data_IF_091205977586
#
_entry.id   IF_091205977586
#
_cell.length_a   1.000
_cell.length_b   1.000
_cell.length_c   1.000
_cell.angle_alpha   90.00
_cell.angle_beta   90.00
_cell.angle_gamma   90.00
#
_symmetry.space_group_name_H-M   'P 1'
#
loop_
_entity.id
_entity.type
_entity.pdbx_description
1 polymer ?
#
# COMPACT_ATOMS: atom_id res chain seq x y z
N UNK A 1 69.46 37.14 17.17
CA UNK A 1 68.17 37.37 16.19
C UNK A 1 67.10 36.00 16.11
N UNK A 2 66.24 35.46 16.58
CA UNK A 2 65.45 34.14 16.92
C UNK A 2 64.13 34.34 16.43
N UNK A 3 63.92 33.78 15.05
CA UNK A 3 62.63 33.97 14.34
C UNK A 3 61.73 33.21 15.22
N UNK A 4 60.38 33.41 15.82
CA UNK A 4 59.69 32.71 16.57
C UNK A 4 58.55 32.62 15.26
N UNK A 5 57.97 31.36 15.06
CA UNK A 5 57.22 30.20 14.58
C UNK A 5 56.30 30.36 15.19
N UNK A 6 55.40 31.39 15.08
CA UNK A 6 53.78 30.97 15.37
C UNK A 6 52.72 30.21 14.57
N UNK A 7 52.61 28.67 15.28
CA UNK A 7 51.89 27.73 14.10
C UNK A 7 50.42 28.46 14.79
N UNK A 8 49.79 29.01 13.77
CA UNK A 8 47.88 29.14 13.66
C UNK A 8 47.53 27.72 14.00
N UNK A 9 46.79 27.20 14.87
CA UNK A 9 45.80 26.27 15.28
C UNK A 9 43.88 27.04 14.75
N UNK A 10 43.84 26.56 13.77
CA UNK A 10 42.94 26.79 12.76
C UNK A 10 41.92 26.03 13.64
N UNK A 11 41.23 26.53 14.58
CA UNK A 11 39.76 26.06 15.27
C UNK A 11 38.67 25.79 13.99
N UNK A 12 38.75 24.55 13.65
CA UNK A 12 37.52 24.49 12.43
C UNK A 12 35.99 24.54 14.07
N UNK A 13 35.96 25.70 14.30
CA UNK A 13 34.33 25.45 14.44
C UNK A 13 33.45 24.89 13.72
N UNK A 14 33.01 23.65 13.71
CA UNK A 14 32.00 23.24 13.04
C UNK A 14 30.77 23.60 13.42
N UNK A 15 30.73 25.45 12.96
CA UNK A 15 29.08 25.47 13.12
C UNK A 15 27.67 24.41 12.61
N UNK A 16 27.06 23.59 13.38
CA UNK A 16 26.10 23.37 13.04
C UNK A 16 25.37 24.77 12.40
N UNK A 17 25.00 25.06 10.94
CA UNK A 17 24.12 25.88 10.85
C UNK A 17 23.17 24.70 10.45
N UNK A 18 21.87 25.00 11.26
CA UNK A 18 20.39 24.74 10.96
C UNK A 18 19.81 25.11 10.03
N UNK A 19 20.49 25.78 8.82
CA UNK A 19 19.97 26.35 7.80
C UNK A 19 18.22 26.02 7.22
N UNK A 20 17.46 26.37 7.68
CA UNK A 20 16.26 26.20 6.96
C UNK A 20 16.30 25.97 5.29
N UNK A 21 15.82 24.70 5.35
CA UNK A 21 16.00 24.57 3.90
C UNK A 21 14.07 24.91 3.37
N UNK A 22 14.43 25.73 2.82
CA UNK A 22 13.09 26.38 2.19
C UNK A 22 12.85 24.83 1.37
N UNK A 23 12.31 24.05 1.23
CA UNK A 23 11.98 22.58 0.49
C UNK A 23 12.31 21.44 1.19
N UNK A 24 12.64 20.22 0.28
CA UNK A 24 13.37 18.98 0.82
C UNK A 24 15.37 19.00 0.33
N UNK A 25 15.95 18.16 1.14
CA UNK A 25 17.34 18.17 1.18
C UNK A 25 17.46 16.56 1.51
N UNK A 26 18.34 16.05 0.64
CA UNK A 26 18.27 14.59 0.84
C UNK A 26 20.05 13.48 0.73
N UNK A 27 20.63 14.25 1.70
CA UNK A 27 22.26 13.71 2.22
C UNK A 27 22.08 12.21 1.34
N UNK A 28 22.63 11.54 0.54
CA UNK A 28 23.14 10.33 0.67
C UNK A 28 24.65 10.04 0.54
N UNK A 29 24.95 8.89 1.28
CA UNK A 29 25.88 8.31 1.99
C UNK A 29 26.34 7.00 1.74
N UNK A 30 27.40 6.47 0.08
CA UNK A 30 27.73 5.10 0.21
C UNK A 30 28.74 4.94 0.64
N UNK A 31 28.86 3.97 1.55
CA UNK A 31 30.07 3.83 2.31
C UNK A 31 30.48 2.03 1.84
N UNK A 32 31.97 1.69 2.26
CA UNK A 32 32.09 0.18 1.76
C UNK A 32 32.21 -0.21 -0.04
N UNK A 33 32.47 -1.23 -0.69
CA UNK A 33 32.25 -1.03 -2.32
C UNK A 33 31.30 -0.73 -3.06
N UNK A 34 31.29 0.81 -3.14
CA UNK A 34 30.46 1.18 -4.09
C UNK A 34 30.53 1.11 -5.52
N UNK A 35 31.65 0.26 -6.21
CA UNK A 35 31.21 -0.18 -7.19
C UNK A 35 30.12 -1.27 -7.48
N UNK A 36 29.46 -1.60 -6.48
CA UNK A 36 28.81 -3.18 -6.75
C UNK A 36 27.19 -2.05 -7.08
N UNK A 37 27.14 -0.75 -6.96
CA UNK A 37 26.13 -0.04 -7.49
C UNK A 37 26.54 -0.09 -9.03
N UNK A 38 27.20 -0.08 -10.15
CA UNK A 38 27.25 -0.53 -11.39
C UNK A 38 27.15 1.19 -11.78
N UNK A 39 27.14 2.52 -11.39
CA UNK A 39 27.15 3.46 -11.74
C UNK A 39 27.11 4.01 -10.72
N UNK A 40 27.31 5.75 -10.85
CA UNK A 40 27.83 6.83 -9.97
C UNK A 40 26.45 7.71 -10.02
N UNK A 41 25.66 7.17 -10.52
CA UNK A 41 24.47 8.28 -10.91
C UNK A 41 23.35 7.65 -9.94
N UNK A 42 22.57 8.43 -9.10
CA UNK A 42 21.54 8.08 -8.29
C UNK A 42 20.62 8.89 -8.89
N UNK A 43 19.11 8.22 -8.74
CA UNK A 43 17.91 8.91 -8.84
C UNK A 43 16.61 8.60 -8.00
N UNK A 44 16.22 9.96 -7.65
CA UNK A 44 15.10 9.85 -7.00
C UNK A 44 13.67 10.10 -7.54
N UNK A 45 12.99 9.34 -7.07
CA UNK A 45 11.96 9.53 -7.76
C UNK A 45 10.70 8.71 -7.00
N UNK A 46 9.46 9.22 -7.39
CA UNK A 46 8.32 8.52 -7.04
C UNK A 46 7.19 7.98 -8.15
N UNK A 47 8.15 8.06 -9.55
CA UNK A 47 7.38 7.61 -10.59
C UNK A 47 6.48 8.36 -11.31
N UNK A 48 5.91 9.35 -10.81
CA UNK A 48 5.18 10.47 -10.79
C UNK A 48 5.60 11.65 -11.14
N UNK A 49 5.66 12.69 -10.67
CA UNK A 49 5.89 14.11 -10.65
C UNK A 49 7.17 14.60 -9.80
N UNK A 50 8.15 13.81 -9.29
CA UNK A 50 9.49 13.71 -8.26
C UNK A 50 10.30 12.61 -9.56
N UNK A 51 11.46 13.72 -9.56
CA UNK A 51 12.57 13.08 -10.84
C UNK A 51 13.56 13.51 -10.91
N UNK A 52 14.63 12.85 -10.01
CA UNK A 52 15.78 14.11 -9.72
C UNK A 52 17.53 12.98 -10.08
N UNK A 53 17.82 13.42 -10.96
CA UNK A 53 19.14 13.02 -10.87
C UNK A 53 20.38 13.63 -10.35
N UNK A 54 21.10 12.71 -9.90
CA UNK A 54 22.56 13.45 -8.72
C UNK A 54 23.62 12.42 -9.19
N UNK A 55 25.12 12.92 -9.18
CA UNK A 55 26.04 11.85 -9.59
C UNK A 55 26.80 11.61 -8.05
N UNK A 56 27.12 10.32 -7.67
CA UNK A 56 27.74 10.33 -6.19
C UNK A 56 29.52 10.97 -6.60
N UNK A 57 29.58 11.59 -5.79
CA UNK A 57 31.17 12.29 -5.42
C UNK A 57 31.59 11.67 -4.05
N UNK A 58 32.95 10.69 -4.48
CA UNK A 58 33.70 10.72 -3.24
C UNK A 58 32.11 9.54 -2.10
N UNK A 59 31.52 9.37 -2.96
CA UNK A 59 30.23 7.82 -1.93
C UNK A 59 29.67 9.35 -1.60
N UNK A 60 29.06 10.39 -2.06
CA UNK A 60 28.41 11.03 -1.50
C UNK A 60 27.17 11.89 -2.53
N UNK A 61 25.89 12.36 -2.22
CA UNK A 61 25.20 12.63 -3.41
C UNK A 61 24.09 13.62 -2.63
N UNK A 62 23.32 14.78 -3.32
CA UNK A 62 23.03 15.27 -2.17
C UNK A 62 21.38 15.66 -3.57
N UNK A 63 20.40 14.92 -3.20
CA UNK A 63 18.91 15.76 -3.75
C UNK A 63 18.86 16.98 -2.79
N UNK A 64 18.22 18.08 -4.03
CA UNK A 64 17.73 19.06 -3.39
C UNK A 64 16.40 19.82 -3.87
N UNK A 65 15.65 19.93 -3.68
CA UNK A 65 14.55 20.99 -4.25
C UNK A 65 13.30 21.38 -3.66
N UNK A 66 12.20 21.82 -4.24
CA UNK A 66 11.47 22.98 -4.24
C UNK A 66 10.23 22.50 -2.79
N UNK A 67 9.80 23.67 -2.11
CA UNK A 67 8.63 23.30 -0.78
C UNK A 67 7.41 22.37 -1.62
N UNK A 68 7.46 21.07 -1.10
CA UNK A 68 6.44 19.87 -1.34
C UNK A 68 5.50 20.56 -0.71
N UNK A 69 4.43 20.02 -0.82
CA UNK A 69 2.52 20.54 -0.18
C UNK A 69 2.10 19.56 0.70
N UNK A 70 2.74 18.40 -0.34
CA UNK A 70 2.45 16.91 0.28
C UNK A 70 3.31 15.91 0.34
N UNK A 71 3.60 15.46 1.68
CA UNK A 71 4.97 14.31 1.81
C UNK A 71 4.50 12.97 0.95
N UNK A 72 6.13 12.47 0.08
CA UNK A 72 5.46 11.72 -0.95
C UNK A 72 6.62 10.23 -0.45
N UNK A 73 5.91 9.11 -0.58
CA UNK A 73 6.81 8.62 -0.98
C UNK A 73 7.69 8.65 -1.89
N UNK A 74 9.06 8.51 -1.74
CA UNK A 74 10.25 8.27 -3.20
C UNK A 74 10.90 7.24 -2.98
N UNK A 75 11.77 6.80 -3.83
CA UNK A 75 12.35 5.82 -3.96
C UNK A 75 13.75 6.31 -4.42
N UNK A 76 15.15 6.15 -3.66
CA UNK A 76 16.64 6.50 -4.27
C UNK A 76 17.12 4.98 -5.02
N UNK A 77 17.19 5.12 -6.35
CA UNK A 77 17.95 3.87 -7.38
C UNK A 77 19.43 4.59 -7.95
N UNK A 78 19.88 3.31 -8.42
CA UNK A 78 20.99 3.31 -9.33
C UNK A 78 20.31 3.73 -10.62
N UNK A 79 21.21 4.41 -11.57
CA UNK A 79 20.58 5.00 -12.81
C UNK A 79 20.99 3.48 -13.47
N UNK A 80 20.42 3.02 -14.18
CA UNK A 80 21.00 1.73 -15.28
C UNK A 80 19.65 1.79 -16.09
N UNK A 81 19.64 0.68 -17.16
CA UNK A 81 18.42 0.39 -17.90
C UNK A 81 17.35 -0.37 -17.46
N UNK A 82 17.82 -0.83 -16.29
CA UNK A 82 17.00 -1.26 -15.59
C UNK A 82 17.15 -1.07 -13.89
N UNK A 83 16.51 0.12 -13.53
CA UNK A 83 17.33 0.73 -12.38
C UNK A 83 16.91 0.11 -11.21
N UNK A 84 17.92 -0.02 -10.18
CA UNK A 84 18.24 -0.90 -9.21
C UNK A 84 18.03 0.11 -8.13
N UNK A 85 16.88 -0.44 -6.83
CA UNK A 85 16.05 0.28 -6.45
C UNK A 85 17.19 0.40 -4.61
N UNK A 86 17.49 0.92 -4.36
CA UNK A 86 18.46 1.16 -3.13
C UNK A 86 17.76 1.83 -1.92
N UNK A 87 16.62 2.37 -2.06
CA UNK A 87 16.34 2.75 -0.49
C UNK A 87 14.92 3.63 -0.69
N UNK A 88 13.85 3.50 -0.11
CA UNK A 88 12.90 4.28 0.36
C UNK A 88 12.61 5.18 0.98
N UNK A 89 11.94 6.23 1.27
CA UNK A 89 12.01 6.91 2.18
C UNK A 89 10.61 8.11 2.08
N UNK A 90 10.31 8.74 3.27
CA UNK A 90 9.45 9.46 2.99
C UNK A 90 9.54 10.99 2.90
N UNK A 91 9.47 11.36 1.56
CA UNK A 91 10.11 12.67 1.11
C UNK A 91 9.21 13.97 1.63
N UNK A 92 9.42 14.71 2.62
CA UNK A 92 9.32 15.77 3.56
C UNK A 92 10.21 17.01 3.60
N UNK A 93 9.77 18.43 3.48
CA UNK A 93 10.84 19.46 3.74
C UNK A 93 11.70 19.15 5.27
N UNK A 94 12.27 19.89 4.53
CA UNK A 94 13.49 19.71 5.29
C UNK A 94 15.13 18.80 5.08
N UNK A 95 15.77 18.19 5.89
CA UNK A 95 16.82 17.32 5.71
C UNK A 95 16.44 16.09 6.07
N UNK A 96 16.72 15.30 5.13
CA UNK A 96 16.71 13.53 5.40
C UNK A 96 18.40 13.20 5.31
N UNK A 97 18.35 11.92 5.69
CA UNK A 97 19.79 11.58 4.91
C UNK A 97 19.35 9.77 4.54
N UNK A 98 20.28 9.47 4.11
CA UNK A 98 20.27 7.57 3.28
C UNK A 98 21.68 7.05 3.29
N UNK A 99 22.00 6.56 4.64
CA UNK A 99 23.11 5.59 4.64
C UNK A 99 23.44 4.40 4.10
N UNK A 100 23.90 4.14 2.96
CA UNK A 100 24.24 2.92 2.05
C UNK A 100 25.61 2.70 2.21
N UNK A 101 25.17 1.18 3.46
CA UNK A 101 26.96 0.76 3.54
C UNK A 101 26.61 -0.71 2.87
N UNK A 102 27.44 -0.78 1.72
CA UNK A 102 28.58 -2.13 1.29
C UNK A 102 29.17 -3.04 1.85
N UNK A 103 28.89 -3.40 3.41
CA UNK A 103 29.67 -4.24 3.95
C UNK A 103 30.59 -5.51 3.08
N UNK A 104 31.97 -5.59 3.51
CA UNK A 104 32.20 -6.78 2.81
C UNK A 104 31.64 -8.21 3.43
N UNK A 105 31.22 -9.26 2.31
CA UNK A 105 30.52 -10.37 2.22
C UNK A 105 29.28 -10.38 2.00
N UNK A 106 29.02 -9.28 1.67
CA UNK A 106 27.09 -9.33 1.59
C UNK A 106 27.04 -8.35 0.49
N UNK A 107 26.04 -9.38 -0.23
CA UNK A 107 25.62 -9.04 -1.11
C UNK A 107 24.71 -7.73 -1.59
N UNK A 108 23.65 -7.14 -0.78
CA UNK A 108 22.81 -6.28 -0.41
C UNK A 108 23.26 -5.42 0.19
N UNK A 109 23.72 -3.86 0.09
CA UNK A 109 23.63 -3.00 1.24
C UNK A 109 22.48 -2.98 3.08
N UNK A 110 23.32 -2.47 3.28
CA UNK A 110 22.36 -2.22 4.75
C UNK A 110 22.04 -1.05 4.44
N UNK A 111 20.77 -0.02 4.88
CA UNK A 111 20.10 1.05 4.47
C UNK A 111 19.88 1.54 5.60
N UNK A 112 19.88 2.41 5.62
CA UNK A 112 19.47 3.70 7.46
C UNK A 112 18.92 4.83 6.51
N UNK A 113 17.97 5.18 6.92
CA UNK A 113 17.17 6.53 6.32
C UNK A 113 17.18 6.89 7.78
N UNK A 114 17.27 8.39 7.52
CA UNK A 114 17.17 9.40 9.23
C UNK A 114 16.36 10.77 8.78
N UNK A 115 15.91 11.12 9.84
CA UNK A 115 14.94 12.63 8.89
C UNK A 115 13.76 12.37 8.42
N UNK A 116 13.52 13.35 9.00
CA UNK A 116 11.59 13.94 8.57
C UNK A 116 10.88 13.13 10.13
N UNK A 117 9.67 14.14 10.28
CA UNK A 117 8.60 13.72 10.73
C UNK A 117 7.83 12.54 11.54
N UNK A 118 7.51 12.48 9.78
CA UNK A 118 6.87 11.11 9.47
C UNK A 118 8.04 9.87 9.92
N UNK A 119 8.69 9.93 9.11
CA UNK A 119 10.24 8.80 8.83
C UNK A 119 10.25 8.49 10.23
N UNK A 120 10.46 8.99 10.92
CA UNK A 120 11.10 9.22 12.39
C UNK A 120 9.86 8.54 12.67
N UNK A 121 8.68 8.31 13.26
CA UNK A 121 7.21 8.28 13.77
C UNK A 121 7.10 6.43 13.01
N UNK A 122 7.39 6.45 11.90
CA UNK A 122 7.20 4.91 11.09
C UNK A 122 8.13 4.25 11.46
N UNK A 123 9.20 5.06 11.53
CA UNK A 123 10.41 3.78 12.25
C UNK A 123 10.37 3.63 13.23
N UNK A 124 10.10 3.99 14.59
CA UNK A 124 9.69 4.00 16.02
C UNK A 124 8.31 2.90 15.95
N UNK A 125 7.11 3.03 15.32
CA UNK A 125 6.47 2.21 14.94
C UNK A 125 7.04 0.30 14.56
N UNK A 126 7.45 0.67 13.52
CA UNK A 126 7.94 -0.55 12.88
C UNK A 126 9.41 -1.38 13.69
N UNK A 127 9.70 -0.36 14.52
CA UNK A 127 10.81 -1.30 15.28
C UNK A 127 9.59 -2.01 16.96
N UNK A 128 8.99 -1.93 17.16
CA UNK A 128 8.33 -2.36 18.12
C UNK A 128 7.38 -3.66 17.17
N UNK A 129 7.27 -3.39 16.02
CA UNK A 129 7.00 -4.86 15.10
C UNK A 129 8.19 -6.04 14.89
N UNK A 130 9.46 -5.31 14.67
CA UNK A 130 10.35 -5.95 14.41
C UNK A 130 11.14 -6.21 15.80
N UNK A 131 10.80 -5.97 17.02
CA UNK A 131 11.51 -6.44 18.26
C UNK A 131 10.62 -7.64 18.64
N UNK A 132 9.41 -7.29 18.73
CA UNK A 132 8.29 -8.96 18.96
C UNK A 132 8.80 -9.86 17.62
N UNK A 133 8.64 -9.57 16.35
CA UNK A 133 9.28 -10.51 15.24
C UNK A 133 10.67 -11.44 15.65
N UNK A 134 11.50 -11.12 16.35
CA UNK A 134 12.99 -11.28 16.55
C UNK A 134 12.73 -12.17 17.96
N UNK A 135 12.08 -11.18 18.91
CA UNK A 135 11.60 -12.06 20.21
C UNK A 135 10.83 -13.62 19.80
N UNK A 136 9.46 -13.62 19.17
CA UNK A 136 9.00 -15.22 18.93
C UNK A 136 9.86 -15.74 17.74
N UNK A 137 11.21 -15.66 17.11
CA UNK A 137 11.98 -16.05 16.14
C UNK A 137 11.39 -16.44 14.77
N UNK A 138 10.51 -15.01 13.96
CA UNK A 138 9.50 -14.59 13.32
C UNK A 138 10.08 -15.49 11.67
N UNK A 139 11.17 -15.18 11.22
CA UNK A 139 12.11 -15.23 10.41
C UNK A 139 12.23 -16.88 10.34
N UNK A 140 12.19 -17.82 11.48
CA UNK A 140 12.62 -19.28 11.40
C UNK A 140 11.55 -19.77 11.19
N UNK A 141 10.32 -19.46 12.03
CA UNK A 141 8.91 -19.61 11.68
C UNK A 141 8.07 -19.74 10.40
N UNK A 142 8.58 -18.82 9.32
CA UNK A 142 8.19 -18.44 8.45
C UNK A 142 8.80 -19.10 7.28
N UNK A 143 10.55 -19.66 7.82
CA UNK A 143 11.06 -20.40 6.72
C UNK A 143 10.75 -22.37 7.07
N UNK A 144 9.96 -22.16 8.04
CA UNK A 144 9.70 -23.62 8.31
C UNK A 144 7.98 -23.87 7.56
N UNK A 145 7.53 -22.40 7.48
CA UNK A 145 5.90 -22.73 7.08
C UNK A 145 5.42 -23.35 6.01
N UNK A 146 6.57 -23.29 4.88
CA UNK A 146 6.18 -23.97 3.24
C UNK A 146 6.36 -25.66 3.63
N UNK A 147 7.18 -26.06 4.78
CA UNK A 147 7.21 -27.45 5.06
C UNK A 147 5.82 -27.88 6.18
N UNK A 148 5.50 -27.05 6.09
CA UNK A 148 4.82 -27.36 7.89
C UNK A 148 3.52 -28.30 7.62
N UNK A 149 3.24 -29.08 8.44
CA UNK A 149 1.53 -29.79 8.73
C UNK A 149 0.34 -28.62 8.66
N UNK A 150 -0.34 -28.76 8.73
CA UNK A 150 -1.61 -28.17 9.02
C UNK A 150 -2.20 -27.43 10.23
N UNK A 151 -1.30 -28.16 11.19
CA UNK A 151 -1.77 -27.72 12.56
C UNK A 151 -0.36 -26.68 12.53
N UNK A 152 0.81 -27.03 12.17
CA UNK A 152 1.97 -26.33 12.61
C UNK A 152 1.58 -24.86 12.08
N UNK A 153 1.26 -24.78 10.92
CA UNK A 153 0.84 -23.72 9.98
C UNK A 153 0.09 -22.76 10.41
N UNK A 154 -1.24 -23.33 10.94
CA UNK A 154 -2.33 -22.63 12.33
C UNK A 154 -1.90 -21.91 12.88
N UNK A 155 -1.03 -23.06 13.69
CA UNK A 155 0.07 -22.72 14.68
C UNK A 155 1.05 -21.45 14.62
N UNK A 156 1.61 -20.87 13.49
CA UNK A 156 2.62 -20.10 13.04
C UNK A 156 1.34 -19.23 12.67
N UNK A 157 0.63 -19.09 11.92
CA UNK A 157 -0.22 -17.70 11.40
C UNK A 157 -0.72 -17.35 13.05
N UNK A 158 -1.09 -17.75 13.73
CA UNK A 158 -1.73 -17.63 15.15
C UNK A 158 -0.76 -16.43 15.95
N UNK A 159 0.52 -16.78 16.04
CA UNK A 159 1.96 -15.91 16.39
C UNK A 159 1.45 -14.83 15.47
N UNK A 160 2.16 -15.00 13.98
CA UNK A 160 1.60 -13.93 13.18
C UNK A 160 0.85 -12.97 13.49
N UNK A 161 -0.37 -13.30 13.59
CA UNK A 161 -1.61 -12.60 14.15
C UNK A 161 -1.69 -11.92 15.17
N UNK A 162 -1.16 -12.30 16.06
CA UNK A 162 -0.75 -11.75 17.65
C UNK A 162 0.11 -11.07 17.70
N UNK A 163 1.42 -10.75 17.34
CA UNK A 163 1.93 -9.71 16.71
C UNK A 163 1.57 -9.00 15.94
N UNK A 164 0.88 -8.77 15.22
CA UNK A 164 0.52 -7.71 13.84
C UNK A 164 -0.73 -6.98 14.78
N UNK A 165 -1.33 -7.68 15.59
CA UNK A 165 -2.51 -7.46 16.05
C UNK A 165 -2.13 -6.47 17.38
N UNK A 166 -0.72 -6.59 17.65
CA UNK A 166 -0.08 -5.59 19.18
C UNK A 166 0.82 -4.77 18.47
N UNK A 167 1.32 -4.35 17.19
CA UNK A 167 1.50 -3.72 16.80
C UNK A 167 0.66 -2.36 15.90
N UNK A 168 -0.73 -3.12 15.54
CA UNK A 168 -1.53 -2.12 15.40
C UNK A 168 -2.37 -1.62 15.95
N UNK A 169 -2.31 -2.20 17.41
CA UNK A 169 -2.60 -1.73 18.69
C UNK A 169 -1.48 -0.40 19.26
N UNK A 170 -0.35 -0.53 18.70
CA UNK A 170 0.36 0.45 19.11
C UNK A 170 0.51 1.59 18.37
N UNK A 171 0.27 0.97 16.83
CA UNK A 171 0.03 2.39 15.86
C UNK A 171 -1.35 3.09 16.04
N UNK A 172 -2.40 2.44 16.54
CA UNK A 172 -3.62 2.83 16.89
C UNK A 172 -3.62 3.76 17.97
N UNK A 173 -2.89 3.49 19.16
CA UNK A 173 -2.66 4.31 20.10
C UNK A 173 -1.75 5.44 20.00
N UNK A 174 -0.68 5.42 19.13
CA UNK A 174 -0.24 6.69 18.60
C UNK A 174 -0.71 7.62 17.46
N UNK A 175 -1.84 7.33 16.94
CA UNK A 175 -2.96 7.93 16.39
C UNK A 175 -3.71 8.85 17.01
N UNK A 176 -4.29 7.79 18.40
CA UNK A 176 -5.40 8.55 19.07
C UNK A 176 -5.12 9.69 20.03
N UNK A 177 -3.93 9.47 20.48
CA UNK A 177 -2.63 10.43 21.07
C UNK A 177 -2.50 11.91 20.08
N UNK A 178 -2.16 11.01 18.77
CA UNK A 178 -1.66 12.45 17.78
C UNK A 178 -2.53 12.50 17.00
N UNK A 179 -3.85 12.98 17.27
CA UNK A 179 -4.85 12.89 15.51
C UNK A 179 -4.45 13.77 14.75
N UNK A 180 -3.43 14.45 14.61
CA UNK A 180 -3.28 15.77 14.02
C UNK A 180 -2.24 15.72 13.63
N UNK A 181 -1.31 14.71 13.43
CA UNK A 181 0.09 14.89 12.50
C UNK A 181 0.11 14.17 11.57
N UNK A 182 0.54 14.17 10.77
CA UNK A 182 0.62 14.09 9.76
C UNK A 182 0.84 12.19 9.31
N UNK A 183 1.26 11.67 10.29
CA UNK A 183 1.28 10.50 10.56
C UNK A 183 -0.34 9.73 10.61
N UNK A 184 -1.35 10.46 11.41
CA UNK A 184 -2.48 10.03 11.15
C UNK A 184 -3.02 10.59 10.36
N UNK A 185 -2.95 11.64 9.59
CA UNK A 185 -3.32 11.70 8.26
C UNK A 185 -3.01 10.75 7.49
N UNK A 186 -2.13 10.39 6.98
CA UNK A 186 -1.70 8.91 6.16
C UNK A 186 -2.23 7.76 6.91
N UNK A 187 -2.50 7.12 7.91
CA UNK A 187 -3.00 6.68 8.16
C UNK A 187 -4.65 6.23 8.32
N UNK A 188 -5.34 7.82 8.44
CA UNK A 188 -6.78 7.99 7.82
C UNK A 188 -7.05 7.15 6.29
N UNK A 189 -6.02 8.04 5.51
CA UNK A 189 -5.85 7.57 4.21
C UNK A 189 -5.55 5.81 3.71
N UNK A 190 -4.73 5.25 4.54
CA UNK A 190 -4.61 4.07 4.21
C UNK A 190 -5.45 2.80 4.84
N UNK A 191 -6.39 3.45 5.83
CA UNK A 191 -7.57 2.61 6.72
C UNK A 191 -9.46 3.17 6.41
N UNK A 192 -9.33 3.78 5.46
CA UNK A 192 -10.34 4.42 5.06
C UNK A 192 -11.80 2.91 5.16
N UNK A 193 -11.23 2.29 4.62
CA UNK A 193 -12.03 1.07 3.93
C UNK A 193 -12.06 0.39 5.47
N UNK A 194 -11.12 0.30 6.30
CA UNK A 194 -11.67 -0.83 7.35
C UNK A 194 -12.43 0.73 8.28
N UNK A 195 -12.45 1.58 8.42
CA UNK A 195 -12.92 2.73 9.36
C UNK A 195 -14.59 2.56 9.31
N UNK A 196 -14.76 3.32 10.54
CA UNK A 196 -16.27 3.83 10.54
C UNK A 196 -16.40 5.19 9.09
N UNK A 197 -17.56 5.16 8.72
CA UNK A 197 -17.61 6.26 7.65
C UNK A 197 -17.58 7.86 8.82
N UNK A 198 -18.24 8.02 9.38
CA UNK A 198 -18.84 8.91 10.64
C UNK A 198 -17.63 9.20 11.15
N UNK A 199 -16.51 8.70 11.57
CA UNK A 199 -15.36 8.41 12.37
C UNK A 199 -14.52 9.29 10.98
N UNK A 200 -14.57 8.54 10.21
CA UNK A 200 -13.75 9.01 8.60
C UNK A 200 -13.63 10.39 8.75
N UNK A 201 -15.12 10.95 8.45
CA UNK A 201 -15.60 12.12 8.27
C UNK A 201 -15.21 12.91 9.37
N UNK A 202 -15.02 12.46 10.57
CA UNK A 202 -14.94 13.62 12.28
C UNK A 202 -13.65 13.33 11.89
N UNK A 203 -12.32 13.01 11.57
CA UNK A 203 -11.13 12.89 11.74
C UNK A 203 -10.57 13.67 10.07
N UNK A 204 -11.24 13.41 8.87
CA UNK A 204 -10.66 14.72 8.01
C UNK A 204 -11.14 16.30 8.48
N UNK A 205 -12.39 16.10 8.87
CA UNK A 205 -12.94 17.69 9.64
C UNK A 205 -12.05 18.12 9.90
N UNK A 206 -11.52 17.49 11.03
CA UNK A 206 -10.31 18.12 12.45
C UNK A 206 -8.91 18.75 11.28
N UNK A 207 -8.40 17.68 10.31
CA UNK A 207 -7.36 18.22 9.47
C UNK A 207 -7.79 18.97 8.51
N UNK A 208 -8.88 19.30 8.00
CA UNK A 208 -9.54 20.63 6.92
C UNK A 208 -9.52 21.81 8.10
N UNK A 209 -10.24 21.97 9.41
CA UNK A 209 -9.62 22.56 10.47
C UNK A 209 -7.82 23.41 10.35
N UNK A 210 -7.15 22.91 10.27
CA UNK A 210 -6.13 23.29 10.41
C UNK A 210 -5.11 23.99 9.19
N UNK A 211 -4.55 25.32 9.04
CA UNK A 211 -4.34 25.84 8.01
C UNK A 211 -3.08 24.83 7.69
N UNK A 212 -2.08 24.36 8.10
CA UNK A 212 -0.94 23.38 7.78
C UNK A 212 -1.28 22.89 6.85
N UNK A 213 -2.67 22.51 6.76
CA UNK A 213 -3.05 21.54 5.90
C UNK A 213 -3.83 22.09 4.93
N UNK A 214 -4.14 23.16 4.54
CA UNK A 214 -5.09 23.63 3.67
C UNK A 214 -5.01 22.93 2.33
N UNK A 215 -3.37 22.90 2.43
CA UNK A 215 -2.74 23.18 0.51
C UNK A 215 -2.25 21.34 0.37
N UNK A 216 -2.85 20.66 1.46
CA UNK A 216 -2.38 18.93 1.30
C UNK A 216 -2.89 18.68 0.58
N UNK A 217 -2.80 17.50 -0.66
CA UNK A 217 -3.46 16.95 -1.51
C UNK A 217 -4.07 15.78 -0.85
N UNK A 218 -3.32 15.06 0.27
CA UNK A 218 -3.78 14.24 0.54
C UNK A 218 -5.38 13.89 1.30
N UNK A 219 -5.68 15.43 1.88
CA UNK A 219 -7.06 16.12 2.20
C UNK A 219 -8.36 15.60 0.69
N UNK A 220 -8.02 16.49 -0.24
CA UNK A 220 -8.76 16.23 -1.42
C UNK A 220 -8.98 14.40 -1.60
N UNK A 221 -7.84 13.82 -1.96
CA UNK A 221 -8.05 12.64 -1.88
C UNK A 221 -8.78 11.53 -0.87
N UNK A 222 -9.01 11.82 -0.09
CA UNK A 222 -9.47 11.29 1.30
C UNK A 222 -10.65 11.57 1.32
N UNK A 223 -11.11 13.00 1.02
CA UNK A 223 -12.62 13.43 0.93
C UNK A 223 -13.14 12.69 -0.51
N UNK A 224 -12.60 12.71 -1.29
CA UNK A 224 -13.08 11.61 -2.61
C UNK A 224 -13.13 10.52 -2.34
N UNK A 225 -12.42 9.59 -1.34
CA UNK A 225 -12.47 8.41 -1.32
C UNK A 225 -13.89 8.37 -0.61
N UNK A 226 -14.13 9.17 0.72
CA UNK A 226 -15.11 9.10 1.25
C UNK A 226 -16.55 9.08 0.93
N UNK A 227 -16.13 10.47 -0.44
CA UNK A 227 -17.47 10.47 -0.56
C UNK A 227 -18.05 9.37 -2.03
N UNK A 228 -16.61 8.22 -2.46
CA UNK A 228 -16.84 7.39 -3.19
C UNK A 228 -17.89 6.26 -2.19
N UNK A 229 -16.82 6.36 -0.80
CA UNK A 229 -17.54 4.89 -0.13
C UNK A 229 -19.12 5.32 0.55
N UNK A 230 -19.36 6.53 0.26
CA UNK A 230 -20.73 6.45 1.00
C UNK A 230 -21.28 6.28 0.01
N UNK A 231 -21.20 5.82 -1.45
CA UNK A 231 -22.11 5.01 -2.52
C UNK A 231 -21.75 3.85 -2.69
N UNK A 232 -21.30 3.15 -1.46
CA UNK A 232 -21.16 1.91 -1.17
C UNK A 232 -21.40 1.41 0.06
N UNK A 233 -22.12 1.99 1.13
CA UNK A 233 -22.69 1.69 2.55
C UNK A 233 -23.97 0.51 1.80
N UNK A 234 -24.68 -0.43 2.70
CA UNK A 234 -25.23 -1.06 3.06
C UNK A 234 -26.89 -0.33 2.86
N UNK A 235 -28.13 -0.95 1.94
CA UNK A 235 -29.08 -0.16 1.75
C UNK A 235 -28.97 0.62 0.35
N UNK A 236 -28.03 1.66 0.37
CA UNK A 236 -27.22 2.40 -1.26
C UNK A 236 -27.63 1.64 -2.37
N UNK A 237 -27.96 2.11 -3.64
CA UNK A 237 -27.51 1.39 -4.63
C UNK A 237 -25.68 1.77 -5.49
N UNK A 238 -25.73 0.76 -5.62
CA UNK A 238 -24.15 0.62 -5.80
C UNK A 238 -23.65 0.91 -7.18
N UNK A 239 -22.84 2.12 -7.49
CA UNK A 239 -22.60 2.34 -8.79
C UNK A 239 -22.55 1.67 -9.80
N UNK A 240 -23.25 1.80 -10.92
CA UNK A 240 -23.23 1.06 -12.37
C UNK A 240 -21.88 0.97 -13.15
N UNK A 241 -21.56 0.17 -13.79
CA UNK A 241 -20.00 0.17 -14.46
C UNK A 241 -20.81 -0.62 -15.90
N UNK A 242 -19.39 -0.49 -17.00
CA UNK A 242 -19.66 -1.27 -18.00
C UNK A 242 -17.94 -1.76 -18.53
N UNK A 243 -17.63 -3.04 -18.35
CA UNK A 243 -16.05 -3.57 -18.93
C UNK A 243 -16.78 -4.70 -19.73
N UNK A 244 -15.47 -4.81 -20.41
CA UNK A 244 -15.71 -5.93 -21.36
C UNK A 244 -15.51 -7.50 -20.77
N UNK A 245 -16.32 -8.44 -21.68
CA UNK A 245 -15.85 -9.73 -21.40
C UNK A 245 -14.71 -10.03 -21.81
N UNK A 246 -14.21 -11.40 -21.79
CA UNK A 246 -13.08 -11.85 -22.57
C UNK A 246 -13.02 -12.16 -23.78
N UNK A 247 -14.31 -12.16 -24.53
CA UNK A 247 -14.50 -11.99 -26.10
C UNK A 247 -14.66 -10.56 -26.62
N UNK A 248 -14.49 -9.52 -25.15
CA UNK A 248 -15.02 -7.56 -25.79
C UNK A 248 -16.01 -7.21 -26.09
N UNK A 249 -16.92 -8.23 -25.39
CA UNK A 249 -18.51 -8.06 -25.99
C UNK A 249 -18.66 -6.82 -24.34
N UNK A 250 -19.08 -5.45 -24.37
CA UNK A 250 -19.42 -4.54 -22.96
C UNK A 250 -20.57 -5.40 -22.19
N UNK A 251 -20.31 -5.53 -20.94
CA UNK A 251 -21.37 -6.06 -20.04
C UNK A 251 -21.27 -5.08 -18.79
N UNK A 252 -22.79 -4.35 -18.86
CA UNK A 252 -23.36 -3.80 -17.68
C UNK A 252 -23.70 -4.41 -16.56
N UNK A 253 -23.29 -3.87 -15.13
CA UNK A 253 -23.56 -4.32 -14.34
C UNK A 253 -24.82 -4.59 -13.53
N UNK A 254 -25.18 -3.44 -14.35
CA UNK A 254 -27.12 -3.83 -13.89
C UNK A 254 -27.44 -4.94 -14.67
N UNK A 255 -27.48 -5.22 -16.03
CA UNK A 255 -28.34 -6.09 -16.61
C UNK A 255 -27.77 -7.66 -15.93
N UNK A 256 -26.53 -7.21 -15.23
CA UNK A 256 -26.03 -8.62 -14.47
C UNK A 256 -26.96 -9.04 -13.20
N UNK A 257 -26.86 -8.05 -12.37
CA UNK A 257 -27.35 -8.24 -11.20
C UNK A 257 -29.43 -7.99 -10.97
N UNK A 258 -29.80 -7.80 -11.92
CA UNK A 258 -31.16 -7.71 -12.10
C UNK A 258 -31.27 -9.14 -12.56
N UNK A 259 -31.04 -9.94 -12.95
CA UNK A 259 -30.89 -11.28 -13.33
C UNK A 259 -30.88 -12.26 -11.88
N UNK A 260 -30.66 -11.46 -10.72
CA UNK A 260 -29.99 -12.73 -9.91
C UNK A 260 -31.07 -11.88 -8.20
N UNK A 261 -31.25 -12.38 -7.67
CA UNK A 261 -31.68 -12.32 -6.03
C UNK A 261 -31.02 -11.67 -5.18
N UNK A 262 -28.93 -12.06 -5.67
CA UNK A 262 -28.02 -11.69 -4.83
C UNK A 262 -27.19 -11.81 -5.99
N UNK A 263 -25.96 -10.39 -5.76
CA UNK A 263 -25.20 -10.54 -6.95
C UNK A 263 -23.65 -10.30 -5.80
N UNK A 264 -22.88 -11.36 -6.45
CA UNK A 264 -21.61 -10.54 -5.91
C UNK A 264 -20.86 -10.10 -6.58
N UNK A 265 -19.88 -8.91 -6.58
CA UNK A 265 -18.51 -8.35 -7.67
C UNK A 265 -17.67 -8.57 -6.65
N UNK A 266 -16.92 -9.67 -7.34
CA UNK A 266 -15.36 -10.55 -6.85
C UNK A 266 -14.19 -9.59 -7.32
N UNK A 267 -13.29 -8.96 -7.11
CA UNK A 267 -12.24 -8.47 -7.52
C UNK A 267 -11.03 -9.68 -7.07
N UNK A 268 -10.73 -9.74 -8.07
CA UNK A 268 -9.38 -11.06 -8.25
C UNK A 268 -8.50 -10.65 -9.48
N UNK A 269 -7.78 -11.72 -9.53
CA UNK A 269 -6.67 -11.40 -10.64
C UNK A 269 -6.19 -12.77 -10.54
N UNK A 270 -5.74 -13.27 -11.95
CA UNK A 270 -4.94 -14.03 -12.01
C UNK A 270 -3.77 -14.76 -11.34
N UNK A 271 -2.98 -13.57 -11.08
CA UNK A 271 -1.82 -13.46 -10.28
C UNK A 271 -1.86 -13.46 -8.52
N UNK A 272 -3.39 -13.34 -8.10
CA UNK A 272 -3.81 -12.98 -6.91
C UNK A 272 -3.74 -14.50 -6.48
N UNK A 273 -2.30 -14.70 -5.21
CA UNK A 273 -1.90 -16.58 -4.64
C UNK A 273 -3.65 -16.65 -4.01
N UNK A 274 -3.53 -15.20 -3.00
CA UNK A 274 -5.35 -15.52 -2.18
C UNK A 274 -6.19 -16.09 -2.64
N UNK A 275 -6.44 -15.45 -3.61
CA UNK A 275 -7.80 -15.05 -4.91
C UNK A 275 -7.90 -16.70 -5.22
N UNK A 276 -6.88 -17.29 -6.37
CA UNK A 276 -6.56 -18.41 -6.61
C UNK A 276 -7.01 -19.32 -5.40
N UNK A 277 -6.14 -19.53 -4.15
CA UNK A 277 -6.92 -20.57 -3.37
C UNK A 277 -8.14 -20.45 -2.58
N UNK A 278 -8.72 -19.37 -3.15
CA UNK A 278 -10.21 -19.43 -2.32
C UNK A 278 -11.41 -19.95 -3.55
N UNK A 279 -11.09 -19.39 -4.70
CA UNK A 279 -11.75 -19.69 -6.12
C UNK A 279 -12.10 -21.36 -5.95
N UNK A 280 -11.39 -22.38 -5.88
CA UNK A 280 -12.25 -23.48 -5.85
C UNK A 280 -13.47 -23.72 -4.72
N UNK A 281 -13.42 -22.88 -3.63
CA UNK A 281 -14.67 -23.03 -2.41
C UNK A 281 -15.46 -22.27 -2.68
N UNK A 282 -15.42 -21.01 -3.81
CA UNK A 282 -16.51 -20.55 -4.35
C UNK A 282 -16.93 -21.01 -5.43
N UNK A 283 -16.41 -21.15 -6.25
CA UNK A 283 -16.81 -22.43 -6.90
C UNK A 283 -17.77 -23.29 -6.12
N UNK A 284 -17.37 -24.02 -5.26
CA UNK A 284 -18.58 -24.91 -4.57
C UNK A 284 -20.00 -24.04 -4.07
N UNK A 285 -19.72 -22.76 -3.52
CA UNK A 285 -20.84 -22.17 -2.98
C UNK A 285 -21.96 -21.48 -3.85
N UNK A 286 -20.94 -21.26 -5.53
CA UNK A 286 -21.94 -21.23 -6.34
C UNK A 286 -22.64 -22.04 -7.11
N UNK A 287 -22.05 -23.22 -7.11
CA UNK A 287 -22.45 -24.06 -7.65
C UNK A 287 -23.93 -24.72 -6.82
N UNK A 288 -23.81 -24.47 -5.52
CA UNK A 288 -25.13 -24.81 -4.17
C UNK A 288 -26.33 -23.51 -4.63
N UNK A 289 -25.59 -22.13 -4.99
CA UNK A 289 -26.29 -21.28 -4.64
C UNK A 289 -27.11 -20.32 -6.47
N UNK A 290 -26.46 -20.95 -7.00
CA UNK A 290 -26.47 -20.29 -8.41
C UNK A 290 -28.20 -20.79 -8.92
N UNK A 291 -28.95 -21.75 -8.65
CA UNK A 291 -30.18 -21.82 -8.83
C UNK A 291 -31.00 -21.49 -8.01
N UNK A 292 -30.70 -20.90 -7.22
CA UNK A 292 -31.51 -20.23 -5.73
C UNK A 292 -31.57 -18.91 -6.58
N UNK A 293 -30.77 -18.10 -7.06
CA UNK A 293 -31.00 -16.36 -7.37
C UNK A 293 -29.56 -16.08 -7.13
N UNK A 294 -28.46 -16.83 -7.05
CA UNK A 294 -26.71 -16.19 -6.76
C UNK A 294 -25.85 -15.92 -8.48
N UNK A 295 -25.89 -14.76 -8.33
CA UNK A 295 -25.30 -14.43 -9.33
C UNK A 295 -23.43 -13.84 -8.83
N UNK A 296 -22.68 -14.45 -9.84
CA UNK A 296 -20.90 -13.64 -9.58
C UNK A 296 -20.74 -12.50 -10.78
N UNK A 297 -20.15 -11.18 -10.58
CA UNK A 297 -19.54 -10.80 -11.66
C UNK A 297 -18.43 -10.75 -11.15
N UNK A 298 -17.06 -12.02 -11.55
CA UNK A 298 -15.68 -11.44 -11.39
C UNK A 298 -14.36 -9.85 -12.56
N UNK A 299 -14.46 -9.08 -11.35
CA UNK A 299 -13.65 -7.86 -11.54
C UNK A 299 -12.36 -8.27 -11.68
N UNK A 300 -12.13 -8.74 -12.88
CA UNK A 300 -10.52 -8.85 -13.28
C UNK A 300 -9.42 -7.85 -13.37
N UNK A 301 -7.88 -7.43 -12.34
CA UNK A 301 -7.02 -6.77 -11.93
C UNK A 301 -6.14 -7.14 -12.71
N UNK A 302 -6.48 -7.74 -14.21
CA UNK A 302 -5.14 -8.69 -14.63
C UNK A 302 -4.51 -7.08 -15.55
N UNK A 303 -3.49 -7.65 -16.23
CA UNK A 303 -2.78 -7.12 -17.30
C UNK A 303 -2.35 -7.62 -18.74
N UNK A 304 -2.58 -9.00 -18.67
CA UNK A 304 -2.66 -9.74 -19.28
C UNK A 304 -3.75 -10.64 -19.78
N UNK A 305 -4.51 -10.59 -20.82
CA UNK A 305 -5.68 -11.21 -21.21
C UNK A 305 -5.52 -12.57 -20.96
N UNK A 306 -4.36 -13.24 -22.01
CA UNK A 306 -4.31 -14.85 -21.67
C UNK A 306 -4.36 -15.14 -20.45
N UNK A 307 -3.45 -14.59 -19.54
CA UNK A 307 -3.20 -14.88 -17.84
C UNK A 307 -4.59 -15.02 -17.99
N UNK A 308 -5.31 -14.09 -17.50
CA UNK A 308 -6.41 -13.92 -17.03
C UNK A 308 -7.75 -14.84 -17.76
N UNK A 309 -7.73 -15.37 -19.25
CA UNK A 309 -8.88 -16.24 -19.63
C UNK A 309 -8.15 -17.88 -19.26
N UNK A 310 -6.66 -17.74 -19.27
CA UNK A 310 -5.93 -19.08 -18.70
C UNK A 310 -6.92 -19.46 -17.29
N UNK A 311 -6.55 -18.60 -16.40
CA UNK A 311 -7.13 -18.84 -15.22
C UNK A 311 -8.54 -19.37 -14.41
N UNK A 312 -9.62 -18.10 -15.62
CA UNK A 312 -10.42 -18.50 -15.54
C UNK A 312 -11.04 -20.26 -15.85
N UNK A 313 -10.44 -20.58 -16.67
CA UNK A 313 -10.46 -21.89 -17.25
C UNK A 313 -9.86 -22.98 -16.06
N UNK A 314 -8.79 -22.40 -15.61
CA UNK A 314 -8.06 -23.32 -15.10
C UNK A 314 -8.45 -23.62 -13.37
N UNK A 315 -9.35 -22.56 -12.89
CA UNK A 315 -10.21 -22.77 -11.61
C UNK A 315 -11.63 -22.72 -11.65
N UNK A 316 -12.67 -23.20 -13.25
CA UNK A 316 -13.43 -23.67 -13.67
C UNK A 316 -14.46 -22.41 -12.81
N UNK A 317 -14.29 -21.05 -13.29
CA UNK A 317 -15.04 -20.15 -12.86
C UNK A 317 -16.20 -19.63 -14.19
N UNK A 318 -17.57 -20.49 -13.71
CA UNK A 318 -18.63 -20.48 -14.52
C UNK A 318 -19.95 -19.21 -14.48
N UNK A 319 -18.93 -18.16 -14.26
CA UNK A 319 -19.76 -16.77 -14.13
C UNK A 319 -19.70 -15.82 -14.90
N UNK A 320 -20.04 -14.45 -15.26
CA UNK A 320 -19.57 -13.68 -16.08
C UNK A 320 -17.90 -12.76 -15.35
N UNK A 321 -17.48 -13.00 -16.22
CA UNK A 321 -16.21 -11.99 -15.98
C UNK A 321 -15.78 -10.72 -17.01
N UNK A 322 -15.41 -9.61 -16.53
CA UNK A 322 -15.18 -8.30 -16.97
C UNK A 322 -13.30 -7.86 -16.27
N UNK A 323 -13.15 -7.23 -17.21
CA UNK A 323 -11.52 -6.73 -17.14
C UNK A 323 -11.31 -5.17 -18.01
N UNK A 324 -11.11 -4.16 -17.75
CA UNK A 324 -9.80 -3.10 -18.65
C UNK A 324 -8.67 -3.56 -18.82
N UNK A 325 -8.22 -4.48 -18.36
CA UNK A 325 -6.76 -4.57 -18.18
C UNK A 325 -6.06 -4.05 -17.73
N UNK A 326 -6.09 -2.70 -16.97
CA UNK A 326 -6.06 -1.42 -16.23
C UNK A 326 -5.64 -1.95 -14.58
N UNK A 327 -5.28 -3.20 -14.81
CA UNK A 327 -4.05 -3.59 -13.60
C UNK A 327 -4.67 -2.72 -12.52
N UNK A 328 -4.21 -2.33 -11.26
CA UNK A 328 -4.40 -1.16 -10.17
C UNK A 328 -4.90 -0.06 -10.78
N UNK A 329 -4.82 0.56 -11.99
CA UNK A 329 -5.93 1.23 -12.97
C UNK A 329 -7.33 1.17 -13.46
N UNK A 330 -7.60 -0.31 -13.13
CA UNK A 330 -8.90 -0.54 -13.53
C UNK A 330 -10.27 0.27 -13.04
N UNK A 331 -10.53 0.83 -14.02
CA UNK A 331 -11.92 1.87 -13.70
C UNK A 331 -12.86 1.55 -12.85
N UNK A 332 -13.13 0.17 -12.55
CA UNK A 332 -14.04 -0.12 -11.75
C UNK A 332 -13.71 -0.80 -10.28
N UNK A 333 -12.41 -0.96 -10.05
CA UNK A 333 -11.48 -1.15 -8.82
C UNK A 333 -11.22 0.33 -8.11
N UNK A 334 -11.27 1.52 -9.20
CA UNK A 334 -10.93 2.62 -8.85
C UNK A 334 -12.31 3.82 -7.92
N UNK A 335 -13.84 3.09 -8.81
CA UNK A 335 -14.31 3.43 -8.78
C UNK A 335 -15.11 2.87 -7.29
N UNK A 336 -14.99 1.34 -6.94
CA UNK A 336 -15.01 0.89 -5.96
C UNK A 336 -14.40 0.86 -4.49
N UNK A 337 -13.26 1.80 -4.64
CA UNK A 337 -12.24 2.08 -4.00
C UNK A 337 -10.92 0.63 -3.43
N UNK A 338 -11.19 -0.26 -4.34
CA UNK A 338 -10.37 -1.50 -4.21
C UNK A 338 -9.09 -0.98 -4.09
N UNK A 339 -8.43 -1.38 -3.40
CA UNK A 339 -6.58 -1.17 -3.12
C UNK A 339 -6.03 -2.81 -2.85
N UNK A 340 -6.91 -3.59 -2.80
CA UNK A 340 -6.37 -4.90 -2.72
C UNK A 340 -6.80 -5.69 -3.07
N UNK A 341 -6.47 -7.41 -3.15
CA UNK A 341 -7.26 -8.81 -3.70
C UNK A 341 -7.37 -9.61 -2.96
N UNK A 342 -8.16 -10.44 -2.43
CA UNK A 342 -9.52 -10.96 -3.06
C UNK A 342 -10.16 -9.58 -2.22
N UNK A 343 -11.19 -8.88 -3.01
CA UNK A 343 -12.09 -7.93 -2.51
C UNK A 343 -13.96 -8.92 -2.66
N UNK A 344 -14.73 -8.76 -2.17
CA UNK A 344 -15.99 -8.61 -2.70
C UNK A 344 -17.07 -7.55 -1.76
N UNK A 345 -18.50 -7.16 -3.32
CA UNK A 345 -19.59 -7.17 -2.75
C UNK A 345 -20.58 -6.98 -3.45
N UNK A 346 -21.75 -7.16 -2.16
CA UNK A 346 -23.05 -8.38 -2.31
C UNK A 346 -24.09 -6.91 -2.91
N UNK A 347 -24.71 -7.14 -3.89
CA UNK A 347 -25.44 -6.37 -3.83
C UNK A 347 -27.02 -7.24 -4.15
N UNK A 348 -28.34 -6.99 -3.80
CA UNK A 348 -29.55 -7.01 -4.20
C UNK A 348 -29.89 -7.05 -5.83
N UNK A 349 -31.39 -7.18 -6.03
CA UNK A 349 -31.75 -7.66 -7.53
C UNK A 349 -32.27 -5.88 -7.69
N UNK A 350 -31.94 -4.72 -7.38
CA UNK A 350 -32.43 -3.07 -7.00
C UNK A 350 -30.92 -2.72 -7.20
N UNK A 351 -29.89 -3.40 -6.95
CA UNK A 351 -28.42 -2.99 -6.86
C UNK A 351 -27.80 -2.30 -5.52
N UNK A 352 -28.65 -2.53 -4.47
CA UNK A 352 -28.22 -2.06 -3.24
C UNK A 352 -27.53 -3.25 -2.76
N UNK A 353 -26.24 -2.16 -2.14
CA UNK A 353 -25.64 -3.20 -1.07
C UNK A 353 -25.89 -3.74 -0.33
N UNK A 354 -25.89 -5.25 -0.23
CA UNK A 354 -26.38 -5.84 1.32
C UNK A 354 -24.63 -6.03 1.77
N UNK A 355 -23.61 -6.12 1.90
CA UNK A 355 -22.35 -5.98 2.54
C UNK A 355 -20.66 -6.09 1.57
N UNK A 356 -20.04 -5.43 2.16
CA UNK A 356 -18.58 -5.11 1.28
C UNK A 356 -17.69 -6.19 2.23
N UNK A 357 -16.84 -6.91 1.49
CA UNK A 357 -15.34 -7.10 2.20
C UNK A 357 -16.33 -8.67 3.56
N UNK A 358 -16.60 -9.19 2.72
CA UNK A 358 -17.89 -10.27 3.21
C UNK A 358 -16.49 -11.76 3.63
N UNK A 359 -16.35 -12.20 4.45
CA UNK A 359 -15.72 -13.36 4.95
C UNK A 359 -16.18 -14.85 4.42
N UNK A 360 -15.58 -15.59 4.11
CA UNK A 360 -16.30 -17.42 3.48
C UNK A 360 -17.08 -17.44 4.47
N UNK A 361 -17.56 -17.29 5.60
CA UNK A 361 -18.33 -17.42 6.38
C UNK A 361 -19.69 -16.79 6.37
N UNK A 362 -19.51 -15.50 6.11
CA UNK A 362 -20.08 -14.92 5.88
C UNK A 362 -21.18 -14.33 4.72
N UNK A 363 -20.41 -14.63 3.76
CA UNK A 363 -20.73 -15.01 2.31
C UNK A 363 -21.83 -16.34 2.38
N UNK A 364 -21.54 -17.35 2.87
CA UNK A 364 -22.96 -17.92 3.04
C UNK A 364 -23.78 -17.67 4.08
N UNK A 365 -24.09 -17.14 4.99
CA UNK A 365 -24.74 -16.10 5.75
C UNK A 365 -25.68 -15.25 5.10
N UNK A 366 -24.86 -14.60 4.17
CA UNK A 366 -25.74 -13.79 3.62
C UNK A 366 -26.26 -14.35 2.51
N UNK A 367 -25.75 -15.34 1.64
CA UNK A 367 -26.97 -15.77 0.92
C UNK A 367 -28.07 -16.82 1.63
N UNK A 368 -28.39 -17.79 2.76
CA UNK A 368 -28.78 -17.41 3.84
C UNK A 368 -30.06 -17.02 3.78
N UNK A 369 -29.43 -15.73 4.10
CA UNK A 369 -30.70 -14.66 4.48
C UNK A 369 -31.25 -14.23 3.32
N UNK A 370 -30.80 -14.38 2.19
CA UNK A 370 -31.54 -13.35 1.02
C UNK A 370 -31.81 -14.10 -0.07
N UNK A 371 -31.69 -15.68 0.11
CA UNK A 371 -32.08 -16.54 -1.10
C UNK A 371 -33.19 -16.92 -0.67
#
# INVERSE_FOLDING_TARGET
MKKLFLLGAAVCALWSCTSSVDGYKVNVNVQGDASKLGTDTLILTNNADIADTVVLVEGKAVFQGAKITTPQNVMIAAKAEKPKRLAVLFLENGVSSVDINFAEGKQRPEIVVKGGTYQTVADSLRAVQDEMFKACKMDSLMQAYAKASAEDKAAIEKIYNEVTAKAEEAEANYVATHPTTLYALENLSGNLEKMDLAEAEAKLAAFKALPEYAENKNIEKIESAINSLKNLQPGVVAPDFVQNDPDGNPVKFSDVYKKYKVTMVDFWASWCGPCRRFNPTLTKIYKEYKDKGFGIIGVSLDRDKDSWVKAIKDDKLDWVHVSDLGFWNNEVAKLYQVHFVPQNIFVDQEGKVIKRHASEAEIVEILKANL
#
